data_IF_212962529723
#
_entry.id   IF_212962529723
#
_cell.length_a   1.000
_cell.length_b   1.000
_cell.length_c   1.000
_cell.angle_alpha   90.00
_cell.angle_beta   90.00
_cell.angle_gamma   90.00
#
_symmetry.space_group_name_H-M   'P 1'
#
loop_
_entity.id
_entity.type
_entity.pdbx_description
1 polymer ?
#
# COMPACT_ATOMS: atom_id res chain seq x y z
N UNK A 1 2.51 -28.57 45.00
CA UNK A 1 2.00 -27.53 45.41
C UNK A 1 3.59 -26.45 44.70
N UNK A 2 3.00 -26.13 43.74
CA UNK A 2 2.84 -24.09 43.45
C UNK A 2 3.77 -22.88 44.20
N UNK A 3 4.56 -22.47 43.38
CA UNK A 3 4.05 -21.66 41.89
C UNK A 3 4.93 -20.73 42.66
N UNK A 4 5.63 -19.61 41.26
CA UNK A 4 6.22 -18.25 41.34
C UNK A 4 6.68 -17.45 42.48
N UNK A 5 8.04 -16.49 42.37
CA UNK A 5 8.22 -15.72 41.10
C UNK A 5 9.14 -14.85 41.11
N UNK A 6 10.22 -14.69 40.50
CA UNK A 6 10.83 -13.33 39.69
C UNK A 6 11.77 -12.50 40.70
N UNK A 7 12.67 -12.55 40.43
CA UNK A 7 13.38 -11.01 39.93
C UNK A 7 14.61 -11.83 39.27
N UNK A 8 15.03 -11.33 38.10
CA UNK A 8 16.81 -10.88 37.57
C UNK A 8 16.47 -10.23 36.33
N UNK A 9 16.35 -8.97 36.39
CA UNK A 9 16.95 -8.17 35.82
C UNK A 9 18.68 -8.40 34.91
N UNK A 10 18.70 -8.67 34.23
CA UNK A 10 19.81 -8.27 33.36
C UNK A 10 19.99 -8.17 31.76
N UNK A 11 19.46 -7.31 30.77
CA UNK A 11 20.20 -7.56 29.58
C UNK A 11 21.43 -7.32 29.47
N UNK A 12 22.72 -7.73 29.51
CA UNK A 12 23.88 -7.51 30.01
C UNK A 12 24.47 -7.25 28.19
N UNK A 13 24.65 -5.98 28.14
CA UNK A 13 25.87 -5.47 26.65
C UNK A 13 26.32 -6.58 26.12
N UNK A 14 26.28 -7.05 25.09
CA UNK A 14 27.12 -7.85 24.17
C UNK A 14 26.52 -8.27 22.97
N UNK A 15 25.61 -8.30 22.21
CA UNK A 15 24.61 -8.63 21.15
C UNK A 15 23.68 -7.44 20.49
N UNK A 16 24.15 -7.41 19.17
CA UNK A 16 23.45 -6.18 18.63
C UNK A 16 22.82 -6.54 17.85
N UNK A 17 21.63 -5.78 17.89
CA UNK A 17 19.77 -6.45 17.89
C UNK A 17 19.48 -6.17 16.25
N UNK A 18 20.09 -6.64 15.44
CA UNK A 18 19.32 -7.01 14.48
C UNK A 18 18.85 -8.26 13.80
N UNK A 19 18.50 -8.73 15.40
CA UNK A 19 17.51 -9.79 15.28
C UNK A 19 16.52 -9.92 15.50
N UNK A 20 15.99 -9.16 16.36
CA UNK A 20 14.64 -9.16 16.84
C UNK A 20 13.68 -8.69 15.53
N UNK A 21 13.72 -10.07 14.84
CA UNK A 21 12.45 -10.11 14.13
C UNK A 21 11.97 -9.32 13.21
N UNK A 22 12.26 -9.33 11.62
CA UNK A 22 11.24 -8.76 10.74
C UNK A 22 9.87 -9.03 10.84
N UNK A 23 8.63 -8.35 11.13
CA UNK A 23 7.39 -9.23 11.45
C UNK A 23 7.01 -10.45 10.56
N UNK A 24 7.34 -11.76 10.67
CA UNK A 24 6.59 -12.79 9.62
C UNK A 24 5.30 -12.17 9.47
N UNK A 25 4.06 -11.85 10.21
CA UNK A 25 2.95 -11.53 10.57
C UNK A 25 2.62 -10.52 9.21
N UNK A 26 3.45 -9.39 8.87
CA UNK A 26 3.22 -8.51 8.31
C UNK A 26 3.79 -8.68 6.98
N UNK A 27 4.65 -9.38 6.70
CA UNK A 27 5.00 -10.48 5.32
C UNK A 27 4.16 -11.16 4.74
N UNK A 28 3.41 -12.29 5.80
CA UNK A 28 2.06 -12.96 5.57
C UNK A 28 0.99 -11.63 5.21
N UNK A 29 0.75 -10.89 5.63
CA UNK A 29 -0.35 -9.78 5.73
C UNK A 29 -0.01 -9.36 3.89
N UNK A 30 1.00 -9.20 4.06
CA UNK A 30 1.38 -8.39 2.07
C UNK A 30 1.15 -9.60 1.36
N UNK A 31 1.50 -10.79 1.77
CA UNK A 31 1.92 -11.88 0.48
C UNK A 31 -0.04 -12.61 0.30
N UNK A 32 -0.45 -12.29 1.59
CA UNK A 32 -2.28 -12.46 1.72
C UNK A 32 -3.10 -11.29 0.53
N UNK A 33 -2.91 -10.52 0.57
CA UNK A 33 -3.03 -9.19 -0.06
C UNK A 33 -3.03 -9.54 -1.49
N UNK A 34 -1.87 -9.94 -2.31
CA UNK A 34 -1.59 -10.55 -3.29
C UNK A 34 -2.55 -12.14 -4.28
N UNK A 35 -2.58 -12.72 -3.20
CA UNK A 35 -3.13 -14.02 -2.96
C UNK A 35 -4.84 -14.15 -3.13
N UNK A 36 -5.08 -13.09 -2.22
CA UNK A 36 -6.67 -12.92 -2.39
C UNK A 36 -6.74 -11.66 -4.01
N UNK A 37 -5.90 -11.33 -4.35
CA UNK A 37 -5.99 -10.70 -5.55
C UNK A 37 -5.90 -11.37 -7.12
N UNK A 38 -5.12 -12.47 -6.91
CA UNK A 38 -4.92 -13.61 -8.18
C UNK A 38 -6.52 -14.19 -8.23
N UNK A 39 -6.78 -14.89 -6.98
CA UNK A 39 -8.14 -15.56 -7.23
C UNK A 39 -9.38 -14.28 -7.14
N UNK A 40 -9.30 -12.97 -7.21
CA UNK A 40 -9.88 -12.06 -7.70
C UNK A 40 -10.26 -11.76 -8.92
N UNK A 41 -9.10 -11.73 -9.50
CA UNK A 41 -8.60 -11.67 -10.86
C UNK A 41 -9.38 -13.08 -11.73
N UNK A 42 -8.90 -14.14 -11.76
CA UNK A 42 -9.70 -15.49 -11.98
C UNK A 42 -10.66 -15.53 -12.06
N UNK A 43 -11.60 -15.22 -11.10
CA UNK A 43 -13.15 -14.71 -11.06
C UNK A 43 -13.63 -13.94 -11.86
N UNK A 44 -13.39 -12.57 -11.30
CA UNK A 44 -13.89 -11.35 -12.21
C UNK A 44 -13.35 -11.18 -13.80
N UNK A 45 -12.11 -11.56 -13.97
CA UNK A 45 -11.71 -11.48 -15.12
C UNK A 45 -11.63 -10.06 -15.96
N UNK A 46 -12.13 -9.51 -16.91
CA UNK A 46 -12.40 -8.47 -17.38
C UNK A 46 -13.59 -7.63 -17.09
N UNK A 47 -14.51 -7.97 -16.01
CA UNK A 47 -14.73 -7.19 -14.88
C UNK A 47 -15.13 -6.76 -13.84
N UNK A 48 -13.37 -6.54 -13.74
CA UNK A 48 -12.53 -5.67 -12.74
C UNK A 48 -12.46 -4.27 -11.79
N UNK A 49 -13.77 -3.56 -12.71
CA UNK A 49 -13.92 -2.49 -12.64
C UNK A 49 -15.21 -2.07 -11.14
N UNK A 50 -15.68 -3.15 -11.21
CA UNK A 50 -16.64 -3.65 -10.34
C UNK A 50 -16.21 -2.91 -8.58
N UNK A 51 -16.98 -1.88 -8.19
CA UNK A 51 -16.27 -1.47 -6.61
C UNK A 51 -16.48 -2.31 -5.51
N UNK A 52 -15.38 -2.51 -4.92
CA UNK A 52 -14.98 -3.04 -3.66
C UNK A 52 -14.68 -2.83 -2.70
N UNK A 53 -14.49 -3.05 -1.06
CA UNK A 53 -13.51 -2.43 0.24
C UNK A 53 -12.05 -2.32 -0.35
N UNK A 54 -11.56 -2.53 -1.70
CA UNK A 54 -10.33 -1.73 -1.58
C UNK A 54 -10.36 -0.76 -2.68
N UNK A 55 -9.04 0.06 -2.22
CA UNK A 55 -8.49 0.84 -3.23
C UNK A 55 -7.86 0.17 -4.79
N UNK A 56 -7.87 1.05 -5.31
CA UNK A 56 -7.21 -0.08 -7.22
C UNK A 56 -7.11 1.26 -7.64
N UNK A 57 -5.53 0.38 -8.07
CA UNK A 57 -5.17 1.55 -10.14
C UNK A 57 -4.97 0.65 -11.10
N UNK A 58 -5.37 0.83 -12.11
CA UNK A 58 -5.24 0.11 -13.15
C UNK A 58 -4.18 1.19 -14.74
N UNK A 59 -3.83 0.19 -15.24
CA UNK A 59 -2.76 0.47 -16.25
C UNK A 59 -2.71 -1.02 -17.33
N UNK A 60 -3.34 0.38 -17.90
CA UNK A 60 -4.30 -0.74 -19.52
C UNK A 60 -3.08 -1.01 -20.65
N UNK A 61 -2.64 -1.96 -20.99
CA UNK A 61 -1.69 -1.92 -22.10
C UNK A 61 -1.94 -3.36 -22.97
N UNK A 62 -1.83 -2.83 -24.79
CA UNK A 62 -1.79 -3.90 -26.21
C UNK A 62 -0.72 -4.90 -25.33
N UNK A 63 0.75 -4.33 -25.61
CA UNK A 63 2.10 -4.94 -25.66
C UNK A 63 2.54 -5.01 -24.21
N UNK A 64 2.79 -5.91 -23.34
CA UNK A 64 3.55 -5.50 -21.86
C UNK A 64 4.80 -5.50 -22.03
N UNK A 65 5.25 -3.94 -21.45
CA UNK A 65 6.08 -3.30 -21.50
C UNK A 65 7.32 -4.38 -20.77
N UNK A 66 8.64 -4.13 -21.16
CA UNK A 66 9.87 -4.61 -20.43
C UNK A 66 9.39 -4.30 -18.59
N UNK A 67 9.49 -3.34 -18.28
CA UNK A 67 8.84 -3.24 -16.66
C UNK A 67 7.66 -2.91 -16.54
N UNK A 68 6.93 -3.79 -16.16
CA UNK A 68 5.63 -3.26 -15.86
C UNK A 68 4.78 -2.29 -14.80
N UNK A 69 5.47 -3.33 -13.90
CA UNK A 69 5.86 -2.29 -12.06
C UNK A 69 5.77 -1.37 -12.72
N UNK A 70 7.19 -0.94 -12.84
CA UNK A 70 7.86 0.24 -12.71
C UNK A 70 7.20 1.66 -14.01
N UNK A 71 6.29 0.81 -15.25
CA UNK A 71 5.68 1.75 -16.14
C UNK A 71 4.36 2.05 -15.72
N UNK A 72 4.04 0.95 -14.82
CA UNK A 72 2.49 1.28 -14.10
C UNK A 72 2.34 2.51 -13.33
N UNK A 73 3.93 2.32 -12.21
CA UNK A 73 3.75 3.21 -11.07
C UNK A 73 4.45 4.69 -11.69
N UNK A 74 5.00 4.68 -12.43
CA UNK A 74 5.43 6.16 -13.40
C UNK A 74 4.50 6.68 -13.99
N UNK A 75 3.03 5.96 -14.48
CA UNK A 75 1.88 6.06 -15.37
C UNK A 75 1.53 7.07 -14.02
N UNK A 76 0.81 6.07 -13.06
CA UNK A 76 -0.19 6.95 -11.89
C UNK A 76 0.49 7.94 -11.53
N UNK A 77 1.85 8.00 -10.68
CA UNK A 77 2.26 8.94 -10.34
C UNK A 77 2.67 10.32 -11.46
N UNK A 78 2.45 10.22 -12.48
CA UNK A 78 2.41 11.40 -14.03
C UNK A 78 1.34 12.01 -13.37
N UNK A 79 0.10 11.36 -12.82
CA UNK A 79 -1.20 11.84 -12.85
C UNK A 79 -0.90 13.00 -11.69
N UNK A 80 -0.30 13.08 -10.73
CA UNK A 80 0.09 13.89 -9.92
C UNK A 80 1.07 15.17 -10.42
N UNK A 81 1.57 14.90 -11.42
CA UNK A 81 2.78 16.33 -11.93
C UNK A 81 1.92 16.98 -12.84
N UNK A 82 0.71 15.93 -13.40
CA UNK A 82 0.12 16.54 -14.80
C UNK A 82 -1.07 17.54 -13.86
N UNK A 83 -1.51 16.82 -13.29
CA UNK A 83 -2.70 17.78 -12.54
C UNK A 83 -2.54 18.56 -11.13
N UNK A 84 -1.54 18.12 -10.61
CA UNK A 84 -1.68 18.57 -8.80
C UNK A 84 -2.62 17.48 -8.57
N UNK A 85 -2.64 17.76 -6.77
CA UNK A 85 -3.52 17.75 -5.88
C UNK A 85 -4.16 18.58 -5.28
N UNK A 86 -5.34 18.64 -4.61
CA UNK A 86 -5.66 19.66 -3.84
C UNK A 86 -4.66 20.16 -2.69
N UNK A 87 -4.31 21.62 -2.29
CA UNK A 87 -3.34 21.76 -1.09
C UNK A 87 -4.26 21.55 -0.24
N UNK A 88 -5.31 21.22 -0.42
CA UNK A 88 -5.66 20.89 1.14
C UNK A 88 -5.88 19.78 1.45
N UNK A 89 -5.22 19.14 1.01
CA UNK A 89 -4.88 17.50 0.75
C UNK A 89 -6.50 16.22 1.50
N UNK A 90 -7.69 17.15 1.18
CA UNK A 90 -8.66 16.68 1.39
C UNK A 90 -9.40 16.00 -0.19
N UNK A 91 -9.15 15.00 0.21
CA UNK A 91 -10.51 14.16 -1.17
C UNK A 91 -11.39 14.55 -1.44
N UNK A 92 -11.68 15.20 -2.64
CA UNK A 92 -12.83 15.33 -3.06
C UNK A 92 -13.28 14.37 -4.33
N UNK A 93 -14.23 13.53 -4.53
CA UNK A 93 -14.56 12.87 -6.04
C UNK A 93 -13.87 13.86 -7.41
N UNK A 94 -13.98 15.18 -6.98
CA UNK A 94 -13.63 15.92 -8.68
C UNK A 94 -12.04 16.07 -8.34
N UNK A 95 -11.32 15.47 -7.58
CA UNK A 95 -10.08 15.52 -7.23
C UNK A 95 -9.31 15.50 -9.03
N UNK A 96 -8.48 16.14 -9.26
CA UNK A 96 -7.72 15.60 -10.80
C UNK A 96 -6.59 14.95 -10.37
N UNK A 97 -5.98 14.51 -9.64
CA UNK A 97 -5.13 13.25 -9.26
C UNK A 97 -5.42 11.98 -9.10
N UNK A 98 -6.22 11.55 -8.64
CA UNK A 98 -7.20 10.80 -8.12
C UNK A 98 -6.31 9.09 -7.77
N UNK A 99 -5.52 9.08 -9.31
CA UNK A 99 -5.04 7.82 -9.45
C UNK A 99 -3.54 7.76 -8.73
N UNK A 100 -2.93 9.22 -8.49
CA UNK A 100 -2.03 9.36 -7.96
C UNK A 100 -2.35 9.32 -6.16
N UNK A 101 -3.45 9.83 -6.17
CA UNK A 101 -3.92 10.30 -4.87
C UNK A 101 -4.14 8.89 -3.56
N UNK A 102 -4.54 7.53 -4.39
CA UNK A 102 -4.51 6.27 -4.14
C UNK A 102 -3.26 6.02 -3.48
N UNK A 103 -1.83 5.84 -4.88
CA UNK A 103 -0.24 5.91 -4.03
C UNK A 103 -0.22 6.60 -2.92
N UNK A 104 -0.23 7.44 -3.01
CA UNK A 104 -0.20 8.42 -1.62
C UNK A 104 -0.51 8.26 0.14
N UNK A 105 -1.84 7.37 -0.21
CA UNK A 105 -3.18 7.39 0.97
C UNK A 105 -2.20 6.66 2.22
N UNK A 106 -1.82 7.59 2.92
CA UNK A 106 -1.06 7.18 4.34
C UNK A 106 -1.44 6.11 5.03
N UNK A 107 -3.21 5.99 5.02
CA UNK A 107 -3.83 4.95 5.60
C UNK A 107 -3.72 3.35 5.10
N UNK A 108 -3.04 3.22 4.09
CA UNK A 108 -3.38 2.58 3.06
C UNK A 108 -1.96 1.52 3.14
N UNK A 109 -1.60 0.46 3.70
CA UNK A 109 -0.28 -0.11 4.06
C UNK A 109 -0.17 -1.38 3.10
N UNK A 110 -1.27 -2.02 2.66
CA UNK A 110 -1.08 -3.32 2.00
C UNK A 110 -1.30 -3.20 0.74
N UNK A 111 -0.46 -3.75 -0.15
CA UNK A 111 -0.49 -3.46 -1.76
C UNK A 111 -0.55 -4.71 -2.15
N UNK A 112 -1.57 -5.01 -3.17
CA UNK A 112 -1.14 -6.22 -4.08
C UNK A 112 -2.02 -6.23 -5.37
N UNK A 113 -1.03 -6.81 -6.08
CA UNK A 113 -1.16 -6.28 -7.77
C UNK A 113 -1.16 -7.69 -8.37
N UNK A 114 -1.76 -7.34 -9.52
CA UNK A 114 -2.46 -8.54 -10.92
C UNK A 114 -2.12 -8.60 -11.72
N UNK A 115 -1.49 -9.04 -13.30
CA UNK A 115 -2.05 -8.80 -14.31
C UNK A 115 -3.46 -9.71 -15.05
N UNK A 116 -4.22 -9.03 -15.83
CA UNK A 116 -5.68 -9.54 -16.39
C UNK A 116 -5.14 -9.26 -17.91
N UNK A 117 -5.75 -10.80 -18.70
CA UNK A 117 -5.48 -10.45 -20.02
C UNK A 117 -7.13 -10.36 -20.49
N UNK A 118 -7.55 -9.51 -21.25
CA UNK A 118 -8.35 -8.79 -21.60
C UNK A 118 -8.14 -8.61 -23.06
N UNK A 119 -9.40 -8.74 -24.21
CA UNK A 119 -9.06 -8.33 -25.40
C UNK A 119 -9.75 -7.07 -25.61
N UNK A 120 -9.17 -6.20 -26.22
CA UNK A 120 -8.27 -6.11 -27.06
C UNK A 120 -6.65 -5.55 -25.85
N UNK A 121 -7.66 -5.17 -24.55
CA UNK A 121 -6.05 -4.60 -23.79
C UNK A 121 -5.98 -5.47 -22.71
N UNK A 122 -4.69 -5.55 -22.34
CA UNK A 122 -4.47 -6.26 -21.06
C UNK A 122 -4.64 -5.21 -19.85
N UNK A 123 -4.38 -5.58 -18.41
CA UNK A 123 -4.28 -4.63 -17.76
C UNK A 123 -3.66 -5.40 -16.11
N UNK A 124 -2.42 -3.95 -15.89
CA UNK A 124 -2.43 -4.74 -14.48
C UNK A 124 -2.87 -3.47 -13.49
N UNK A 125 -3.50 -4.38 -12.46
CA UNK A 125 -4.13 -3.96 -11.43
C UNK A 125 -3.41 -3.86 -10.03
N UNK A 126 -3.65 -2.76 -9.37
CA UNK A 126 -2.94 -2.29 -8.35
C UNK A 126 -4.50 -2.29 -7.19
N UNK A 127 -4.43 -3.89 -5.84
CA UNK A 127 -5.35 -3.11 -4.65
C UNK A 127 -4.31 -2.86 -3.80
N UNK A 128 -5.05 -1.83 -2.85
CA UNK A 128 -4.85 -1.37 -1.92
C UNK A 128 -5.77 -1.37 -0.20
N UNK A 129 -4.98 -2.06 0.52
CA UNK A 129 -5.98 -1.69 1.73
C UNK A 129 -5.18 -1.32 3.19
N UNK A 130 -5.53 -0.87 3.96
CA UNK A 130 -7.21 -0.44 4.16
C UNK A 130 -7.36 0.60 2.84
N UNK A 131 -8.71 0.77 1.80
CA UNK A 131 -9.09 1.16 0.63
C UNK A 131 -9.01 3.00 1.33
N UNK A 132 -8.42 3.84 0.19
CA UNK A 132 -8.00 4.99 0.31
C UNK A 132 -9.27 5.56 -0.42
N UNK A 133 -8.87 7.13 -0.97
CA UNK A 133 -9.95 8.04 -1.80
C UNK A 133 -11.02 7.82 -0.96
N UNK A 134 -11.52 8.44 0.37
CA UNK A 134 -12.66 8.27 1.14
C UNK A 134 -12.55 9.74 1.05
N UNK A 135 -14.10 10.13 0.73
CA UNK A 135 -14.63 11.46 0.20
C UNK A 135 -14.75 12.37 2.04
N UNK A 136 -13.90 13.28 1.71
CA UNK A 136 -13.68 14.77 2.73
C UNK A 136 -12.61 13.81 3.83
N UNK A 137 -11.87 12.57 3.44
CA UNK A 137 -10.35 12.53 4.45
C UNK A 137 -9.34 12.85 3.64
N UNK A 138 -8.55 12.95 4.38
CA UNK A 138 -7.34 13.66 3.69
C UNK A 138 -6.01 12.39 3.17
N UNK A 139 -5.14 12.70 2.01
CA UNK A 139 -4.50 11.40 1.70
C UNK A 139 -3.47 10.87 2.52
N UNK A 140 -3.10 12.09 3.26
CA UNK A 140 -2.08 12.13 4.70
C UNK A 140 -1.95 13.61 5.76
N UNK A 141 -1.84 13.09 6.57
CA UNK A 141 -1.61 14.18 7.94
C UNK A 141 -0.71 14.80 7.47
N UNK A 142 -0.38 16.53 7.23
CA UNK A 142 0.44 17.23 7.20
C UNK A 142 1.30 17.42 8.53
N UNK A 143 2.39 16.82 8.97
CA UNK A 143 3.42 17.20 9.99
C UNK A 143 4.77 16.79 9.77
N UNK A 144 5.70 16.84 10.91
CA UNK A 144 6.82 16.07 10.67
C UNK A 144 6.40 14.58 10.09
N UNK A 145 7.52 14.15 9.69
CA UNK A 145 7.83 12.60 9.26
C UNK A 145 7.92 12.10 10.75
N UNK A 146 7.21 10.02 10.65
CA UNK A 146 7.12 9.46 11.99
C UNK A 146 6.53 10.00 13.41
N UNK A 147 6.25 11.09 13.04
CA UNK A 147 5.70 11.94 14.15
C UNK A 147 4.06 11.29 15.23
N UNK A 148 3.47 10.45 13.63
CA UNK A 148 2.59 9.56 14.31
C UNK A 148 2.48 7.90 14.16
N UNK A 149 3.39 7.51 13.88
CA UNK A 149 3.98 5.91 14.09
C UNK A 149 3.38 5.86 15.54
N UNK A 150 2.74 4.84 15.17
CA UNK A 150 2.37 3.63 16.34
C UNK A 150 4.02 2.63 17.24
N UNK A 151 4.46 2.55 16.11
CA UNK A 151 4.91 0.73 15.82
C UNK A 151 6.80 1.35 15.69
N UNK A 152 7.02 2.35 15.31
CA UNK A 152 8.40 2.75 14.89
C UNK A 152 8.60 3.74 13.76
N UNK A 153 9.39 3.99 13.26
CA UNK A 153 9.93 4.77 12.10
C UNK A 153 11.21 4.65 11.45
N UNK A 154 11.30 4.30 9.99
CA UNK A 154 12.44 4.33 9.54
C UNK A 154 13.01 5.82 9.22
N UNK A 155 14.05 6.12 9.79
CA UNK A 155 14.51 7.59 10.12
C UNK A 155 14.88 7.87 8.50
N UNK A 156 14.93 7.39 7.33
CA UNK A 156 16.08 7.16 6.38
C UNK A 156 14.54 7.97 5.40
N UNK A 157 13.41 6.95 5.59
CA UNK A 157 12.19 7.15 4.58
C UNK A 157 11.42 8.10 5.00
N UNK A 158 11.25 8.34 6.32
CA UNK A 158 10.08 8.92 7.12
C UNK A 158 8.96 8.01 6.99
N UNK A 159 9.30 6.37 6.65
CA UNK A 159 7.91 5.94 6.53
C UNK A 159 7.91 5.04 7.82
N UNK A 160 6.36 5.00 8.41
CA UNK A 160 5.89 4.04 9.90
C UNK A 160 5.91 2.58 9.41
N UNK A 161 6.71 1.95 10.61
CA UNK A 161 7.35 0.35 10.16
C UNK A 161 5.49 -0.94 10.86
#
# INVERSE_FOLDING_TARGET
>A
MNDKSQDSSSCSLKESSSDCKENKALELILEKLELDLEDYVEEKGCNMFESDDYGQNFYGFIKKPTNLILTACKNWWGDCESTGLDKSHIFSPLERGVVCAQMIWAQSYQIGCAEVKCSPFNYFVCKYNPRGLKFGESFYEIGEPCTRCNDGCNSTSGLCL
#
